data_IF_830148124020
#
_entry.id   IF_830148124020
#
_cell.length_a   1.000
_cell.length_b   1.000
_cell.length_c   1.000
_cell.angle_alpha   90.00
_cell.angle_beta   90.00
_cell.angle_gamma   90.00
#
_symmetry.space_group_name_H-M   'P 1'
#
loop_
_entity.id
_entity.type
_entity.pdbx_description
1 polymer ?
#
# COMPACT_ATOMS: atom_id res chain seq x y z
N UNK A 1 86.29 63.53 -24.38
CA UNK A 1 84.60 62.28 -24.53
C UNK A 1 85.08 61.36 -25.76
N UNK A 2 85.60 60.34 -26.00
CA UNK A 2 85.30 59.37 -27.06
C UNK A 2 85.18 58.21 -25.88
N UNK A 3 83.97 57.80 -26.07
CA UNK A 3 83.40 56.32 -25.14
C UNK A 3 82.98 55.53 -25.92
N UNK A 4 83.57 54.25 -25.57
CA UNK A 4 83.18 52.81 -25.71
C UNK A 4 82.45 52.65 -26.82
N UNK A 5 83.31 51.99 -27.94
CA UNK A 5 83.32 51.35 -29.18
C UNK A 5 84.10 50.10 -29.06
N UNK A 6 84.68 49.28 -27.90
CA UNK A 6 84.96 48.05 -27.65
C UNK A 6 84.08 47.13 -27.22
N UNK A 7 83.39 47.79 -26.01
CA UNK A 7 82.86 46.86 -25.52
C UNK A 7 81.32 46.90 -26.39
N UNK A 8 80.95 47.53 -26.80
CA UNK A 8 79.53 47.63 -28.02
C UNK A 8 79.46 46.13 -28.82
N UNK A 9 81.14 46.19 -29.51
CA UNK A 9 81.13 44.40 -30.02
C UNK A 9 80.88 43.18 -29.31
N UNK A 10 81.22 43.51 -27.99
CA UNK A 10 81.46 41.96 -26.95
C UNK A 10 79.84 41.68 -26.84
N UNK A 11 79.23 42.49 -26.27
CA UNK A 11 77.68 42.50 -25.96
C UNK A 11 76.72 41.99 -27.25
N UNK A 12 77.26 42.88 -28.52
CA UNK A 12 76.85 42.24 -29.61
C UNK A 12 77.17 40.68 -29.84
N UNK A 13 77.83 40.20 -29.76
CA UNK A 13 78.40 38.83 -30.27
C UNK A 13 77.43 38.08 -28.97
N UNK A 14 77.58 38.54 -28.00
CA UNK A 14 76.99 37.41 -26.87
C UNK A 14 75.71 37.69 -27.17
N UNK A 15 74.59 38.42 -27.25
CA UNK A 15 73.02 38.55 -27.78
C UNK A 15 72.91 37.68 -29.21
N UNK A 16 74.10 38.11 -29.81
CA UNK A 16 73.93 36.71 -31.37
C UNK A 16 74.14 35.54 -30.88
N UNK A 17 74.68 35.17 -30.07
CA UNK A 17 75.43 33.82 -29.69
C UNK A 17 74.07 33.35 -29.24
N UNK A 18 73.64 34.20 -27.90
CA UNK A 18 72.22 33.68 -27.35
C UNK A 18 70.88 33.24 -28.19
N UNK A 19 70.92 34.06 -29.07
CA UNK A 19 70.06 34.33 -30.42
C UNK A 19 70.53 33.24 -31.02
N UNK A 20 71.44 32.85 -31.22
CA UNK A 20 71.56 31.02 -32.12
C UNK A 20 71.16 30.16 -31.66
N UNK A 21 71.21 30.14 -29.93
CA UNK A 21 71.37 29.41 -29.43
C UNK A 21 69.46 28.86 -29.21
N UNK A 22 68.68 29.85 -28.99
CA UNK A 22 67.44 30.06 -29.01
C UNK A 22 67.02 29.46 -30.59
N UNK A 23 67.15 30.37 -31.47
CA UNK A 23 66.94 29.60 -32.79
C UNK A 23 67.08 27.96 -33.05
N UNK A 24 68.34 27.58 -32.49
CA UNK A 24 68.82 26.23 -32.67
C UNK A 24 67.87 24.98 -31.40
N UNK A 25 67.71 25.81 -30.54
CA UNK A 25 66.58 25.16 -29.69
C UNK A 25 65.12 24.98 -30.51
N UNK A 26 64.57 26.15 -31.28
CA UNK A 26 63.65 26.18 -31.55
C UNK A 26 63.38 25.64 -32.77
N UNK A 27 64.52 25.13 -33.75
CA UNK A 27 64.57 24.12 -34.87
C UNK A 27 65.00 22.95 -34.42
N UNK A 28 65.38 22.40 -33.29
CA UNK A 28 65.51 21.09 -32.88
C UNK A 28 64.07 20.41 -33.71
N UNK A 29 64.12 19.48 -34.37
CA UNK A 29 63.20 18.23 -34.61
C UNK A 29 63.11 17.69 -33.61
N UNK A 30 61.49 17.91 -33.18
CA UNK A 30 60.78 16.69 -32.13
C UNK A 30 61.46 15.30 -32.68
N UNK A 31 62.29 14.74 -31.57
CA UNK A 31 62.20 13.09 -32.07
C UNK A 31 61.47 12.24 -31.83
N UNK A 32 61.17 11.18 -32.48
CA UNK A 32 60.26 10.35 -32.46
C UNK A 32 59.75 10.17 -31.05
N UNK A 33 60.40 9.77 -30.27
CA UNK A 33 60.44 9.66 -28.63
C UNK A 33 59.54 10.80 -28.19
N UNK A 34 60.42 11.82 -28.30
CA UNK A 34 58.95 12.96 -27.47
C UNK A 34 57.87 12.91 -28.08
N UNK A 35 57.04 12.72 -29.63
CA UNK A 35 55.87 12.08 -30.10
C UNK A 35 55.50 11.47 -29.65
N UNK A 36 56.39 9.90 -29.60
CA UNK A 36 55.54 9.40 -28.90
C UNK A 36 55.22 9.28 -27.50
N UNK A 37 55.86 10.05 -26.58
CA UNK A 37 55.24 10.59 -25.26
C UNK A 37 54.44 11.44 -24.94
N UNK A 38 54.46 12.31 -26.15
CA UNK A 38 52.76 13.11 -26.11
C UNK A 38 52.06 12.54 -26.34
N UNK A 39 52.16 11.24 -27.48
CA UNK A 39 50.93 10.94 -28.00
C UNK A 39 50.46 9.82 -26.84
N UNK A 40 51.43 9.01 -26.20
CA UNK A 40 50.97 8.49 -24.99
C UNK A 40 50.39 8.89 -23.49
N UNK A 41 51.02 10.02 -23.69
CA UNK A 41 50.06 11.22 -22.62
C UNK A 41 48.66 11.47 -22.78
N UNK A 42 48.93 12.08 -24.11
CA UNK A 42 47.19 12.08 -24.80
C UNK A 42 46.17 10.98 -24.63
N UNK A 43 47.16 9.64 -25.35
CA UNK A 43 46.13 8.48 -25.22
C UNK A 43 45.65 8.64 -23.77
N UNK A 44 46.60 8.22 -22.58
CA UNK A 44 46.43 8.28 -20.92
C UNK A 44 45.41 9.50 -20.62
N UNK A 45 45.08 10.50 -20.93
CA UNK A 45 44.09 11.65 -20.43
C UNK A 45 42.85 11.38 -20.68
N UNK A 46 42.85 10.93 -22.40
CA UNK A 46 41.37 10.16 -23.45
C UNK A 46 40.89 9.22 -22.76
N UNK A 47 41.76 8.04 -21.69
CA UNK A 47 41.27 7.20 -21.42
C UNK A 47 40.33 7.19 -19.76
N UNK A 48 41.68 8.25 -19.15
CA UNK A 48 41.03 8.98 -17.99
C UNK A 48 39.41 9.43 -17.86
N UNK A 49 39.04 10.24 -18.99
CA UNK A 49 38.09 10.89 -19.06
C UNK A 49 37.20 10.20 -19.40
N UNK A 50 37.45 8.98 -20.41
CA UNK A 50 36.44 7.59 -21.12
C UNK A 50 35.98 7.44 -19.67
N UNK A 51 36.97 7.35 -18.75
CA UNK A 51 36.62 6.59 -17.57
C UNK A 51 35.57 6.74 -16.36
N UNK A 52 36.46 7.99 -16.19
CA UNK A 52 35.43 9.07 -15.52
C UNK A 52 34.10 9.47 -16.03
N UNK A 53 33.84 9.83 -16.84
CA UNK A 53 32.34 9.83 -17.89
C UNK A 53 31.54 8.45 -17.75
N UNK A 54 32.47 7.16 -17.75
CA UNK A 54 31.66 5.51 -17.74
C UNK A 54 31.25 5.54 -15.96
N UNK A 55 32.03 6.07 -14.92
CA UNK A 55 31.80 5.81 -13.44
C UNK A 55 30.65 6.95 -13.02
N UNK A 56 30.90 8.62 -13.51
CA UNK A 56 29.33 9.07 -13.49
C UNK A 56 28.40 8.60 -13.69
N UNK A 57 28.19 7.49 -14.99
CA UNK A 57 26.89 7.28 -15.69
C UNK A 57 26.24 6.47 -14.87
N UNK A 58 27.22 5.54 -14.75
CA UNK A 58 27.06 4.15 -13.66
C UNK A 58 26.63 4.02 -12.45
N UNK A 59 27.28 5.41 -11.53
CA UNK A 59 26.79 6.08 -10.65
C UNK A 59 25.09 6.72 -10.72
N UNK A 60 25.25 7.45 -11.58
CA UNK A 60 23.93 7.94 -11.54
C UNK A 60 22.55 7.40 -12.16
N UNK A 61 22.69 6.34 -13.02
CA UNK A 61 21.87 4.84 -12.97
C UNK A 61 21.70 4.10 -12.34
N UNK A 62 22.78 4.05 -11.28
CA UNK A 62 21.98 3.38 -9.52
C UNK A 62 21.22 4.12 -8.84
N UNK A 63 21.90 5.31 -8.76
CA UNK A 63 20.69 6.32 -7.98
C UNK A 63 19.53 6.35 -8.52
N UNK A 64 19.22 6.45 -9.78
CA UNK A 64 18.12 6.49 -10.28
C UNK A 64 17.30 5.22 -10.32
N UNK A 65 18.27 4.05 -9.86
CA UNK A 65 17.49 2.73 -9.82
C UNK A 65 17.00 2.59 -8.96
N UNK A 66 17.84 3.01 -7.43
CA UNK A 66 17.46 2.58 -5.84
C UNK A 66 16.41 3.83 -5.72
N UNK A 67 16.23 4.73 -6.28
CA UNK A 67 15.25 5.69 -5.93
C UNK A 67 13.67 5.33 -6.73
N UNK A 68 13.69 4.88 -7.69
CA UNK A 68 12.85 3.74 -8.22
C UNK A 68 12.52 2.94 -7.09
N UNK A 69 12.71 1.91 -6.78
CA UNK A 69 12.74 0.51 -6.09
C UNK A 69 12.93 1.14 -4.43
N UNK A 70 13.10 2.74 -4.07
CA UNK A 70 12.57 2.83 -2.52
C UNK A 70 10.92 3.30 -2.76
N UNK A 71 10.76 3.73 -4.08
CA UNK A 71 9.30 4.29 -4.75
C UNK A 71 8.61 3.63 -4.82
N UNK A 72 8.89 2.06 -5.28
CA UNK A 72 7.98 0.92 -5.73
C UNK A 72 7.63 0.32 -4.20
N UNK A 73 8.97 0.01 -3.32
CA UNK A 73 8.52 -0.40 -1.65
C UNK A 73 7.80 0.07 -1.37
N UNK A 74 7.99 2.01 -1.90
CA UNK A 74 6.72 2.40 -0.53
C UNK A 74 5.30 2.53 -1.03
N UNK A 75 5.10 2.64 -2.12
CA UNK A 75 3.85 2.29 -3.07
C UNK A 75 3.20 0.43 -2.23
N UNK A 76 4.25 -0.46 -2.25
CA UNK A 76 4.00 -1.52 -2.03
C UNK A 76 2.99 -1.75 -0.54
N UNK A 77 4.03 -1.09 0.65
CA UNK A 77 3.56 -0.94 1.82
C UNK A 77 1.98 0.00 1.89
N UNK A 78 2.12 1.02 1.16
CA UNK A 78 1.18 1.46 1.09
C UNK A 78 -0.12 1.17 0.51
N UNK A 79 -0.07 0.43 -0.31
CA UNK A 79 -1.07 -1.35 -1.02
C UNK A 79 -1.33 -2.02 0.35
N UNK A 80 -0.41 -2.94 1.06
CA UNK A 80 -0.71 -3.99 1.88
C UNK A 80 -1.26 -2.89 2.67
N UNK A 81 -0.82 -1.83 3.26
CA UNK A 81 -1.79 -0.95 4.39
C UNK A 81 -3.20 -1.33 4.41
N UNK A 82 -3.23 -0.85 2.47
CA UNK A 82 -4.92 -0.51 2.34
C UNK A 82 -5.76 -1.94 2.45
N UNK A 83 -4.92 -2.80 1.64
CA UNK A 83 -5.48 -4.15 2.21
C UNK A 83 -5.80 -4.82 3.57
N UNK A 84 -4.93 -4.50 4.10
CA UNK A 84 -5.12 -5.01 5.35
C UNK A 84 -6.40 -4.24 6.01
N UNK A 85 -6.41 -2.60 5.95
CA UNK A 85 -7.69 -2.03 6.16
C UNK A 85 -9.04 -2.48 5.64
N UNK A 86 -9.06 -3.09 4.58
CA UNK A 86 -10.13 -3.13 3.89
C UNK A 86 -10.65 -5.08 4.29
N UNK A 87 -9.85 -6.14 4.43
CA UNK A 87 -9.62 -7.14 5.73
C UNK A 87 -10.45 -6.99 6.88
N UNK A 88 -9.91 -5.93 7.65
CA UNK A 88 -9.96 -5.72 8.66
C UNK A 88 -11.79 -5.04 8.65
N UNK A 89 -12.08 -4.17 7.90
CA UNK A 89 -13.27 -3.85 7.60
C UNK A 89 -14.15 -4.67 6.64
N UNK A 90 -13.90 -5.57 6.49
CA UNK A 90 -14.83 -7.02 5.89
C UNK A 90 -14.97 -8.05 7.00
N UNK A 91 -14.26 -8.13 7.80
CA UNK A 91 -14.51 -9.06 8.50
C UNK A 91 -15.53 -8.50 9.98
N UNK A 92 -15.14 -6.92 10.16
CA UNK A 92 -16.06 -6.28 10.94
C UNK A 92 -17.65 -6.33 10.55
N UNK A 93 -17.30 -6.01 8.62
CA UNK A 93 -19.26 -6.59 8.38
C UNK A 93 -19.80 -7.70 8.63
N UNK A 94 -19.23 -9.03 8.31
CA UNK A 94 -19.48 -10.02 8.59
C UNK A 94 -19.75 -9.98 10.10
N UNK A 95 -19.06 -9.89 10.89
CA UNK A 95 -19.58 -10.05 12.37
C UNK A 95 -20.79 -9.51 12.63
N UNK A 96 -21.17 -8.11 12.15
CA UNK A 96 -22.37 -7.33 12.16
C UNK A 96 -23.55 -8.27 11.78
N UNK A 97 -23.37 -8.20 10.32
CA UNK A 97 -24.28 -9.70 9.95
C UNK A 97 -24.92 -10.95 10.47
N UNK A 98 -23.91 -11.33 11.11
CA UNK A 98 -23.71 -12.99 11.51
C UNK A 98 -24.68 -12.30 13.34
N UNK A 99 -24.39 -10.90 13.83
CA UNK A 99 -25.10 -11.04 14.53
C UNK A 99 -26.65 -10.43 14.06
N UNK A 100 -26.79 -9.87 13.60
CA UNK A 100 -28.32 -9.65 12.99
C UNK A 100 -28.71 -10.48 12.42
N UNK A 101 -28.26 -11.92 11.92
CA UNK A 101 -28.87 -12.61 11.08
C UNK A 101 -29.05 -13.98 13.05
N UNK A 102 -28.78 -13.76 13.55
CA UNK A 102 -29.08 -14.57 15.01
C UNK A 102 -30.09 -13.35 15.78
N UNK A 103 -29.93 -12.36 15.71
CA UNK A 103 -30.84 -11.38 16.02
C UNK A 103 -32.48 -11.92 15.79
N UNK A 104 -32.33 -12.05 14.27
CA UNK A 104 -33.69 -12.26 13.30
C UNK A 104 -34.21 -13.20 13.84
N UNK A 105 -33.52 -14.27 13.99
CA UNK A 105 -33.22 -15.67 14.40
C UNK A 105 -34.13 -15.87 16.05
N UNK A 106 -33.69 -15.21 16.74
CA UNK A 106 -34.32 -15.33 17.98
C UNK A 106 -35.11 -14.38 17.63
N UNK A 107 -35.55 -13.31 17.29
CA UNK A 107 -37.46 -12.66 16.90
C UNK A 107 -37.78 -13.68 16.45
N UNK A 108 -37.88 -14.74 15.27
CA UNK A 108 -38.89 -15.24 15.25
C UNK A 108 -38.94 -15.96 15.87
N UNK A 109 -38.19 -17.02 16.69
CA UNK A 109 -38.53 -17.95 17.65
C UNK A 109 -39.48 -17.02 18.62
N UNK A 110 -39.14 -16.24 19.23
CA UNK A 110 -40.18 -15.63 20.21
C UNK A 110 -41.14 -15.29 19.56
N UNK A 111 -41.70 -14.62 18.83
CA UNK A 111 -42.77 -14.62 17.94
C UNK A 111 -43.83 -15.83 17.68
N UNK A 112 -42.87 -17.20 17.14
CA UNK A 112 -43.64 -18.42 17.21
C UNK A 112 -44.09 -18.83 18.73
N UNK A 113 -43.00 -18.72 19.90
CA UNK A 113 -43.74 -19.26 21.32
C UNK A 113 -44.78 -18.61 21.74
N UNK A 114 -44.39 -17.05 21.42
CA UNK A 114 -45.69 -15.63 21.47
C UNK A 114 -46.66 -16.67 21.03
N UNK A 115 -46.91 -16.90 19.90
CA UNK A 115 -47.71 -17.65 18.96
C UNK A 115 -48.47 -18.56 19.85
N UNK A 116 -47.78 -19.73 20.04
CA UNK A 116 -48.20 -21.34 20.63
C UNK A 116 -48.50 -20.68 21.98
N UNK A 117 -48.71 -19.82 22.31
CA UNK A 117 -48.87 -19.54 23.74
C UNK A 117 -50.39 -19.17 23.94
N UNK A 118 -50.55 -18.65 23.40
CA UNK A 118 -52.02 -17.52 23.22
C UNK A 118 -52.72 -18.77 22.22
N UNK A 119 -51.91 -19.88 21.64
CA UNK A 119 -53.10 -20.67 20.87
C UNK A 119 -53.87 -21.69 21.74
N UNK A 120 -52.37 -22.05 22.86
CA UNK A 120 -52.87 -22.92 24.01
C UNK A 120 -53.89 -22.39 25.08
N UNK A 121 -53.72 -21.13 25.14
CA UNK A 121 -55.14 -20.22 25.98
C UNK A 121 -56.28 -20.15 25.30
N UNK A 122 -56.18 -19.97 23.79
CA UNK A 122 -57.41 -19.77 23.32
C UNK A 122 -58.45 -21.55 23.38
N UNK A 123 -57.34 -22.64 23.11
CA UNK A 123 -57.69 -23.83 23.45
C UNK A 123 -58.32 -24.60 24.78
N UNK A 124 -57.56 -23.68 25.71
CA UNK A 124 -58.62 -23.95 26.88
C UNK A 124 -59.22 -23.09 26.98
N UNK A 125 -59.65 -22.11 26.65
CA UNK A 125 -61.17 -21.44 26.61
C UNK A 125 -62.00 -21.99 25.96
N UNK A 126 -61.66 -22.39 24.72
CA UNK A 126 -62.69 -23.24 24.35
C UNK A 126 -63.04 -24.67 25.01
N UNK A 127 -62.07 -25.27 25.39
CA UNK A 127 -62.81 -26.37 26.53
C UNK A 127 -63.29 -26.25 27.86
N UNK A 128 -63.54 -24.96 28.18
CA UNK A 128 -64.07 -24.38 29.41
C UNK A 128 -65.33 -24.02 29.09
N UNK A 129 -65.86 -23.22 27.63
CA UNK A 129 -66.85 -23.03 27.24
C UNK A 129 -67.53 -24.24 27.03
N UNK A 130 -67.25 -24.84 27.05
CA UNK A 130 -68.04 -26.53 26.09
C UNK A 130 -68.34 -26.79 27.70
N UNK A 131 -67.04 -27.38 28.39
CA UNK A 131 -67.49 -28.05 30.12
C UNK A 131 -68.54 -27.12 30.69
N UNK A 132 -68.57 -25.76 30.33
CA UNK A 132 -69.59 -25.07 31.00
C UNK A 132 -70.77 -25.24 30.50
N UNK A 133 -70.90 -25.23 28.68
CA UNK A 133 -72.12 -25.76 28.11
C UNK A 133 -72.97 -27.10 28.60
N UNK A 134 -71.88 -27.75 28.86
CA UNK A 134 -72.54 -29.47 29.14
C UNK A 134 -72.92 -29.46 29.99
N UNK A 135 -72.51 -28.52 31.84
CA UNK A 135 -72.60 -28.61 32.81
C UNK A 135 -74.56 -28.41 32.62
N UNK A 136 -74.69 -27.05 32.06
CA UNK A 136 -76.27 -26.10 31.89
C UNK A 136 -77.15 -27.25 31.07
N UNK A 137 -76.10 -28.17 30.18
CA UNK A 137 -77.35 -29.39 29.66
C UNK A 137 -78.10 -30.05 30.44
N UNK A 138 -77.04 -30.54 31.26
CA UNK A 138 -77.09 -31.57 32.86
C UNK A 138 -78.07 -31.18 33.34
N UNK A 139 -78.00 -30.07 34.00
CA UNK A 139 -78.83 -29.47 35.01
C UNK A 139 -80.10 -29.03 34.13
N UNK A 140 -80.30 -28.65 33.19
CA UNK A 140 -81.52 -28.21 32.63
C UNK A 140 -82.10 -29.74 32.21
N UNK A 141 -81.56 -30.24 32.30
CA UNK A 141 -81.92 -31.95 31.54
C UNK A 141 -82.57 -32.62 33.08
N UNK A 142 -81.64 -32.04 34.20
CA UNK A 142 -82.09 -32.70 35.56
C UNK A 142 -83.57 -32.03 35.84
N UNK A 143 -83.85 -30.90 35.84
CA UNK A 143 -84.97 -29.65 35.82
C UNK A 143 -86.38 -30.34 35.72
N UNK A 144 -85.79 -30.48 33.91
CA UNK A 144 -86.81 -31.21 33.41
C UNK A 144 -87.52 -32.75 33.86
N UNK A 145 -86.79 -33.59 34.34
CA UNK A 145 -86.91 -34.91 35.00
C UNK A 145 -87.58 -34.70 36.45
N UNK A 146 -86.96 -33.67 37.09
CA UNK A 146 -87.53 -33.06 38.20
C UNK A 146 -88.89 -32.89 37.85
N UNK A 147 -89.27 -31.88 37.36
CA UNK A 147 -90.57 -31.58 36.81
C UNK A 147 -91.71 -32.89 36.12
N UNK A 148 -91.32 -33.34 35.42
CA UNK A 148 -91.48 -34.48 34.76
C UNK A 148 -92.25 -35.56 36.08
N UNK A 149 -91.47 -35.95 37.58
CA UNK A 149 -91.79 -36.82 38.12
C UNK A 149 -92.80 -35.96 38.71
N UNK A 150 -92.67 -34.32 39.71
CA UNK A 150 -93.90 -34.05 40.11
C UNK A 150 -95.26 -33.77 39.46
N UNK A 151 -95.20 -33.90 38.07
CA UNK A 151 -96.18 -33.83 37.29
C UNK A 151 -97.03 -34.72 37.27
N UNK A 152 -96.13 -36.13 37.58
CA UNK A 152 -96.96 -37.94 38.02
C UNK A 152 -97.32 -38.09 38.96
N UNK A 153 -97.25 -37.57 40.10
CA UNK A 153 -97.56 -37.38 41.48
C UNK A 153 -98.23 -36.91 41.75
N UNK A 154 -98.98 -35.96 41.01
CA UNK A 154 -100.55 -34.89 41.45
C UNK A 154 -101.38 -35.84 40.51
#
# INVERSE_FOLDING_TARGET
>A
MKFGTEESLEYKTFLANQWKDIIKFKRRPVTEAERKDALAAEREKTEEEKFGIREKTEEEKFGIREKREEKDRSRERSREKREEKDRSRERSRERREKDRSRERSRERREKDRSRERREKDRSRERREKDRSRERREKDRSREKREKERKDRSR
#
